data_IF_527644101584
#
_entry.id   IF_527644101584
#
_cell.length_a   1.000
_cell.length_b   1.000
_cell.length_c   1.000
_cell.angle_alpha   90.00
_cell.angle_beta   90.00
_cell.angle_gamma   90.00
#
_symmetry.space_group_name_H-M   'P 1'
#
loop_
_entity.id
_entity.type
_entity.pdbx_description
1 polymer ?
#
# COMPACT_ATOMS: atom_id res chain seq x y z
N UNK A 1 -7.39 -1.61 -21.83
CA UNK A 1 -6.97 -1.63 -20.51
C UNK A 1 -8.11 -2.46 -19.53
N UNK A 2 -7.96 -2.89 -18.57
CA UNK A 2 -8.77 -3.28 -17.94
C UNK A 2 -9.14 -2.78 -16.78
N UNK A 3 -10.09 -2.23 -16.16
CA UNK A 3 -10.64 -1.90 -15.37
C UNK A 3 -10.96 -2.82 -14.25
N UNK A 4 -10.46 -2.63 -13.03
CA UNK A 4 -10.27 -3.59 -12.07
C UNK A 4 -11.00 -3.30 -10.74
N UNK A 5 -12.09 -3.35 -9.96
CA UNK A 5 -12.35 -3.12 -9.12
C UNK A 5 -12.37 -4.12 -7.63
N UNK A 6 -12.04 -3.72 -6.67
CA UNK A 6 -12.19 -4.14 -5.05
C UNK A 6 -13.36 -4.92 -5.35
N UNK A 7 -14.67 -4.53 -5.34
CA UNK A 7 -15.53 -5.09 -5.52
C UNK A 7 -15.85 -6.62 -6.12
N UNK A 8 -14.63 -6.92 -7.18
CA UNK A 8 -14.91 -8.30 -7.68
C UNK A 8 -13.97 -9.54 -6.62
N UNK A 9 -13.24 -8.79 -5.96
CA UNK A 9 -12.90 -9.86 -4.78
C UNK A 9 -14.16 -10.54 -3.97
N UNK A 10 -14.49 -11.80 -4.14
CA UNK A 10 -15.70 -12.73 -3.82
C UNK A 10 -15.59 -13.19 -2.36
N UNK A 11 -14.25 -13.08 -1.48
CA UNK A 11 -14.08 -13.59 -0.69
C UNK A 11 -13.46 -13.02 0.65
N UNK A 12 -14.52 -11.52 0.41
CA UNK A 12 -14.99 -10.63 1.56
C UNK A 12 -15.94 -9.76 1.35
N UNK A 13 -16.34 -9.27 2.79
CA UNK A 13 -17.56 -8.84 2.71
C UNK A 13 -17.32 -7.87 2.02
N UNK A 14 -18.41 -6.81 1.51
CA UNK A 14 -18.23 -5.89 0.68
C UNK A 14 -18.31 -4.49 1.16
N UNK A 15 -18.70 -4.58 2.99
CA UNK A 15 -18.75 -2.96 3.19
C UNK A 15 -17.51 -2.81 4.00
N UNK A 16 -16.83 -4.18 4.12
CA UNK A 16 -14.61 -4.21 4.02
C UNK A 16 -14.26 -4.00 2.89
N UNK A 17 -14.44 -4.24 1.70
CA UNK A 17 -14.09 -3.65 0.66
C UNK A 17 -14.27 -2.18 0.49
N UNK A 18 -15.51 -1.81 0.80
CA UNK A 18 -15.91 0.04 0.69
C UNK A 18 -14.97 0.25 1.57
N UNK A 19 -14.73 -0.04 2.07
CA UNK A 19 -13.81 0.75 3.87
C UNK A 19 -12.58 0.72 3.26
N UNK A 20 -12.08 -0.78 3.23
CA UNK A 20 -10.66 -0.56 1.97
C UNK A 20 -10.72 0.37 0.98
N UNK A 21 -12.13 0.79 -0.24
CA UNK A 21 -11.58 1.59 -1.14
C UNK A 21 -11.46 3.12 -0.63
N UNK A 22 -12.02 3.78 0.71
CA UNK A 22 -12.19 4.42 1.34
C UNK A 22 -11.03 4.82 1.85
N UNK A 23 -10.28 4.02 2.17
CA UNK A 23 -8.64 4.05 2.87
C UNK A 23 -7.52 3.74 1.67
N UNK A 24 -7.81 3.23 0.53
CA UNK A 24 -6.74 3.52 -0.44
C UNK A 24 -6.97 4.70 -1.01
N UNK A 25 -8.23 5.36 -1.30
CA UNK A 25 -8.31 6.85 -1.95
C UNK A 25 -7.33 7.85 -1.32
N UNK A 26 -7.58 7.55 0.07
CA UNK A 26 -6.74 8.67 0.85
C UNK A 26 -5.18 8.52 0.77
N UNK A 27 -4.67 7.31 0.78
CA UNK A 27 -3.04 6.83 0.45
C UNK A 27 -2.60 7.09 -0.95
N UNK A 28 -3.40 6.87 -1.90
CA UNK A 28 -3.19 7.29 -3.54
C UNK A 28 -2.82 8.95 -3.35
N UNK A 29 -4.33 9.83 -3.07
CA UNK A 29 -4.23 11.09 -2.84
C UNK A 29 -2.64 11.37 -2.06
N UNK A 30 -2.09 10.82 -1.07
CA UNK A 30 -0.51 11.33 -0.01
C UNK A 30 0.25 10.48 -0.70
N UNK A 31 0.40 9.58 -1.63
CA UNK A 31 1.06 9.39 -2.37
C UNK A 31 1.98 8.16 -1.11
N UNK A 32 1.08 7.63 -0.18
CA UNK A 32 1.68 7.13 0.88
C UNK A 32 1.96 5.70 0.47
N UNK A 33 3.34 5.40 1.04
CA UNK A 33 3.10 3.73 1.17
C UNK A 33 2.53 3.35 2.69
N UNK A 34 2.24 2.48 2.70
CA UNK A 34 1.72 1.16 3.48
C UNK A 34 1.96 0.18 3.66
N UNK A 35 1.31 -0.77 4.94
CA UNK A 35 1.70 -1.85 5.55
C UNK A 35 0.25 -2.08 5.80
N UNK A 36 -0.09 -3.64 5.48
CA UNK A 36 -0.93 -4.78 6.10
C UNK A 36 -1.15 -4.25 8.05
N UNK A 37 -0.32 -3.73 8.47
CA UNK A 37 -0.87 -3.51 9.98
C UNK A 37 -1.13 -1.90 10.07
N UNK A 38 -1.34 -1.32 9.39
CA UNK A 38 -1.49 0.19 9.28
C UNK A 38 -2.97 0.07 8.41
N UNK A 39 -3.28 -0.79 7.73
CA UNK A 39 -4.60 -0.94 6.78
C UNK A 39 -5.25 -1.82 8.11
N UNK A 40 -4.95 -3.07 8.90
CA UNK A 40 -5.66 -3.18 9.92
C UNK A 40 -5.90 -2.37 10.91
N UNK A 41 -5.29 -1.92 11.17
CA UNK A 41 -5.85 -0.84 12.12
C UNK A 41 -6.84 0.09 12.08
N UNK A 42 -6.49 0.91 10.92
CA UNK A 42 -7.23 1.45 10.05
C UNK A 42 -9.31 0.78 9.62
N UNK A 43 -9.13 0.02 9.61
CA UNK A 43 -10.47 -1.01 8.88
C UNK A 43 -10.66 -2.13 10.66
N UNK A 44 -9.82 -1.52 11.87
CA UNK A 44 -10.29 -2.45 12.79
C UNK A 44 -10.47 -3.85 12.46
N UNK A 45 -9.59 -5.00 11.96
CA UNK A 45 -9.14 -5.82 11.45
C UNK A 45 -8.10 -6.46 12.26
N UNK A 46 -7.76 -8.19 12.17
CA UNK A 46 -6.45 -8.38 12.53
C UNK A 46 -5.57 -8.63 11.25
N UNK A 47 -3.98 -8.41 11.68
CA UNK A 47 -3.07 -8.84 10.93
C UNK A 47 -3.47 -9.68 9.78
N UNK A 48 -3.49 -10.56 10.10
CA UNK A 48 -3.51 -11.54 9.00
C UNK A 48 -4.87 -11.37 7.85
N UNK A 49 -5.87 -10.78 8.39
CA UNK A 49 -7.02 -10.43 7.41
C UNK A 49 -6.44 -9.75 7.03
N UNK A 50 -5.75 -8.55 7.04
CA UNK A 50 -5.75 -7.44 6.14
C UNK A 50 -4.33 -7.25 5.57
N UNK A 51 -3.95 -8.66 5.94
CA UNK A 51 -2.75 -9.44 4.70
C UNK A 51 -3.59 -9.74 3.55
N UNK A 52 -4.44 -10.64 4.00
CA UNK A 52 -5.27 -11.36 2.63
C UNK A 52 -5.71 -10.02 2.22
N UNK A 53 -6.14 -9.47 2.62
CA UNK A 53 -6.81 -8.32 1.44
C UNK A 53 -6.48 -7.51 0.44
N UNK A 54 -5.11 -7.41 1.40
CA UNK A 54 -4.19 -6.76 0.06
C UNK A 54 -3.62 -7.28 -0.73
N UNK A 55 -3.67 -8.40 -0.25
CA UNK A 55 -3.16 -9.85 -1.61
C UNK A 55 -4.32 -9.80 -2.32
N UNK A 56 -5.15 -9.83 -2.33
CA UNK A 56 -6.48 -10.09 -3.21
C UNK A 56 -6.42 -8.83 -3.93
N UNK A 57 -6.37 -7.58 -3.29
CA UNK A 57 -6.50 -6.40 -3.73
C UNK A 57 -5.26 -6.43 -4.55
N UNK A 58 -3.90 -7.24 -4.87
CA UNK A 58 -2.67 -6.73 -5.96
C UNK A 58 -3.11 -7.32 -6.94
N UNK A 59 -3.81 -8.93 -6.44
CA UNK A 59 -4.04 -9.80 -7.46
C UNK A 59 -4.94 -9.53 -8.61
N UNK A 60 -6.05 -8.33 -8.07
CA UNK A 60 -6.93 -7.62 -9.22
C UNK A 60 -6.38 -6.24 -9.63
N UNK A 61 -5.28 -6.49 -9.22
CA UNK A 61 -4.43 -5.10 -9.83
C UNK A 61 -4.54 -3.44 -9.17
N UNK A 62 -5.71 -3.87 -8.09
CA UNK A 62 -5.81 -2.36 -7.36
C UNK A 62 -4.56 -1.67 -6.50
N UNK A 63 -3.46 -2.44 -5.99
CA UNK A 63 -2.78 -1.94 -5.29
C UNK A 63 -1.17 -3.09 -5.68
N UNK A 64 0.05 -2.70 -5.40
CA UNK A 64 0.98 -3.84 -5.89
C UNK A 64 2.35 -3.25 -4.85
N UNK A 65 3.01 -3.99 -5.01
CA UNK A 65 4.08 -3.66 -3.96
C UNK A 65 5.40 -3.46 -3.98
N UNK A 66 5.89 -2.30 -3.64
CA UNK A 66 7.39 -2.23 -3.68
C UNK A 66 8.74 -2.34 -2.48
N UNK A 67 9.37 -2.26 -3.07
CA UNK A 67 10.68 -3.05 -2.11
C UNK A 67 11.09 -1.79 -1.71
N UNK A 68 11.48 -1.26 -0.48
CA UNK A 68 11.65 0.32 0.06
C UNK A 68 13.06 -0.19 1.09
N UNK A 69 13.19 0.98 1.47
CA UNK A 69 14.34 0.93 2.43
C UNK A 69 14.13 2.00 3.64
N UNK A 70 13.46 1.54 5.08
CA UNK A 70 13.25 2.93 6.00
C UNK A 70 14.75 2.91 6.56
N UNK A 71 15.16 4.31 6.67
CA UNK A 71 16.31 4.59 7.11
C UNK A 71 15.90 4.14 8.70
N UNK A 72 17.17 3.56 10.00
CA UNK A 72 16.61 3.15 11.29
C UNK A 72 16.73 4.58 11.72
N UNK A 73 17.23 5.76 10.88
CA UNK A 73 17.82 7.03 12.19
C UNK A 73 16.88 7.91 12.24
N UNK A 74 16.72 8.24 10.90
CA UNK A 74 15.44 9.52 10.78
C UNK A 74 14.15 8.60 10.22
N UNK A 75 13.78 6.81 9.84
CA UNK A 75 12.53 6.62 9.78
C UNK A 75 12.34 7.11 8.26
N UNK A 76 13.35 7.93 7.30
CA UNK A 76 13.10 8.40 5.64
C UNK A 76 12.28 7.08 5.12
N UNK A 77 11.30 7.16 4.34
CA UNK A 77 11.39 5.86 3.22
C UNK A 77 11.71 6.39 1.85
N UNK A 78 12.74 5.34 1.71
CA UNK A 78 13.25 5.07 -0.16
C UNK A 78 13.12 4.33 -0.65
N UNK A 79 12.61 4.26 -1.97
CA UNK A 79 11.98 3.51 -3.17
C UNK A 79 13.36 2.87 -3.65
N UNK A 80 13.66 1.68 -3.81
CA UNK A 80 15.12 0.93 -3.72
C UNK A 80 15.20 0.81 -5.20
N UNK A 81 15.89 1.89 -5.73
CA UNK A 81 16.59 1.72 -7.11
C UNK A 81 17.75 1.13 -7.84
N UNK A 82 18.46 0.56 -6.74
CA UNK A 82 19.67 -0.50 -7.19
C UNK A 82 21.24 0.11 -6.13
N UNK A 83 21.36 1.40 -5.85
CA UNK A 83 22.26 2.08 -5.38
C UNK A 83 22.37 3.30 -4.49
N UNK A 84 21.50 3.71 -3.92
CA UNK A 84 21.43 4.18 -2.24
C UNK A 84 22.18 3.66 -1.24
N UNK A 85 23.60 3.65 -0.80
CA UNK A 85 24.05 3.43 0.19
C UNK A 85 23.89 3.95 1.76
N UNK A 86 23.54 5.23 1.35
CA UNK A 86 23.20 6.13 2.17
C UNK A 86 22.28 7.11 2.40
N UNK A 87 21.39 7.10 3.86
CA UNK A 87 20.62 7.88 3.70
C UNK A 87 20.29 9.40 2.91
N UNK A 88 19.33 9.91 2.39
CA UNK A 88 19.81 11.04 1.49
C UNK A 88 19.51 12.11 2.43
N UNK A 89 18.35 12.23 3.81
CA UNK A 89 18.38 13.01 4.83
C UNK A 89 19.13 13.04 5.91
N UNK A 90 19.47 12.01 6.37
CA UNK A 90 20.33 12.17 8.14
C UNK A 90 22.12 11.51 7.59
N UNK A 91 22.47 11.19 6.07
CA UNK A 91 23.44 10.42 5.78
C UNK A 91 23.56 8.96 6.25
N UNK A 92 23.15 8.43 7.28
CA UNK A 92 22.96 7.20 7.84
C UNK A 92 23.30 5.98 6.96
N UNK A 93 23.93 5.28 6.91
CA UNK A 93 24.33 3.73 5.77
C UNK A 93 23.33 2.91 6.54
N UNK A 94 22.48 2.83 7.90
CA UNK A 94 21.76 2.11 8.62
C UNK A 94 20.38 1.99 8.05
N UNK A 95 19.60 0.85 7.65
CA UNK A 95 18.63 0.50 6.35
C UNK A 95 17.76 -0.58 7.04
N UNK A 96 16.55 -0.49 7.09
CA UNK A 96 15.77 -1.89 7.12
C UNK A 96 15.11 -2.05 6.25
N UNK A 97 14.94 -3.41 6.02
CA UNK A 97 14.37 -3.44 3.78
C UNK A 97 13.01 -3.97 4.10
N UNK A 98 11.84 -4.05 3.31
CA UNK A 98 10.83 -4.32 3.46
C UNK A 98 9.89 -4.09 1.81
N UNK A 99 9.01 -4.51 2.33
CA UNK A 99 7.85 -4.99 1.04
C UNK A 99 6.86 -3.84 1.48
N UNK A 100 6.47 -2.90 0.81
CA UNK A 100 5.09 -2.03 1.37
C UNK A 100 4.33 -1.99 -0.14
N UNK A 101 3.16 -1.98 0.38
CA UNK A 101 2.06 -1.43 -0.55
C UNK A 101 2.20 -0.25 -1.02
N UNK A 102 1.47 0.06 -1.92
CA UNK A 102 1.49 1.13 -2.87
C UNK A 102 0.13 1.55 -3.59
N UNK A 103 -0.49 2.41 -3.87
CA UNK A 103 -1.65 2.64 -5.10
C UNK A 103 -1.26 2.74 -5.79
N UNK A 104 -0.41 2.62 -6.65
CA UNK A 104 0.42 3.49 -7.96
C UNK A 104 -0.12 2.94 -8.73
N UNK A 105 -0.69 1.78 -8.88
CA UNK A 105 -1.96 1.11 -9.46
C UNK A 105 -3.40 1.62 -9.45
N UNK A 106 -3.77 2.16 -8.46
CA UNK A 106 -5.03 2.58 -7.82
C UNK A 106 -5.16 3.36 -8.86
N UNK A 107 -6.03 3.21 -9.95
CA UNK A 107 -6.73 4.13 -10.48
C UNK A 107 -8.23 4.42 -10.33
N UNK A 108 -8.68 5.29 -9.70
CA UNK A 108 -9.67 5.61 -9.44
C UNK A 108 -10.91 6.23 -11.05
N UNK A 109 -11.75 5.69 -11.81
CA UNK A 109 -12.32 6.05 -12.65
C UNK A 109 -12.91 7.54 -11.84
N UNK A 110 -12.81 8.85 -12.32
CA UNK A 110 -13.37 9.92 -11.73
C UNK A 110 -14.75 9.33 -12.98
N UNK A 111 -15.69 8.72 -12.08
CA UNK A 111 -17.18 8.50 -12.62
C UNK A 111 -17.71 10.40 -12.68
N UNK A 112 -17.64 10.74 -13.41
CA UNK A 112 -18.02 12.03 -14.38
C UNK A 112 -19.35 11.73 -13.59
N UNK A 113 -19.93 12.67 -12.72
CA UNK A 113 -21.53 13.37 -12.85
C UNK A 113 -21.05 14.12 -12.45
#
# INVERSE_FOLDING_TARGET
MYFVNLMSIKSFDKDLLKSLDSLLVNFHSSAELFTPIRVGKNLNIPKDLSYQLLLSAREVGVVDTVFVRKCSNCGKLIKFNGSNAVCPVCRSTNFKEGYYFTTDLYKREMMYQ
#
